data_IF_397315791504
#
_entry.id   IF_397315791504
#
_cell.length_a   1.000
_cell.length_b   1.000
_cell.length_c   1.000
_cell.angle_alpha   90.00
_cell.angle_beta   90.00
_cell.angle_gamma   90.00
#
_symmetry.space_group_name_H-M   'P 1'
#
loop_
_entity.id
_entity.type
_entity.pdbx_description
1 polymer ?
#
# COMPACT_ATOMS: atom_id res chain seq x y z
N UNK A 1 -21.54 8.42 1.20
CA UNK A 1 -21.33 9.27 2.28
C UNK A 1 -21.51 8.19 3.76
N UNK A 2 -22.78 7.43 3.82
CA UNK A 2 -22.64 6.64 4.72
C UNK A 2 -22.49 5.25 5.09
N UNK A 3 -21.57 4.99 3.94
CA UNK A 3 -21.21 3.40 3.75
C UNK A 3 -19.83 2.87 4.18
N UNK A 4 -18.80 4.20 4.38
CA UNK A 4 -17.29 4.60 4.54
C UNK A 4 -17.37 4.48 5.77
N UNK A 5 -18.26 4.78 6.90
CA UNK A 5 -17.81 4.92 8.30
C UNK A 5 -18.47 3.29 8.76
N UNK A 6 -19.19 2.88 8.39
CA UNK A 6 -19.28 1.35 8.89
C UNK A 6 -18.06 0.24 8.77
N UNK A 7 -17.04 0.40 7.18
CA UNK A 7 -15.79 -0.31 6.74
C UNK A 7 -14.89 0.30 7.99
N UNK A 8 -14.73 2.27 8.95
CA UNK A 8 -13.68 1.65 9.22
C UNK A 8 -14.07 1.22 10.79
N UNK A 9 -15.24 1.10 11.63
CA UNK A 9 -15.52 0.34 12.58
C UNK A 9 -15.15 -0.84 12.88
N UNK A 10 -15.40 -1.76 11.19
CA UNK A 10 -14.22 -2.87 10.69
C UNK A 10 -12.80 -2.92 10.65
N UNK A 11 -12.30 -1.82 10.60
CA UNK A 11 -10.46 -1.95 10.35
C UNK A 11 -10.42 -2.50 11.76
N UNK A 12 -9.41 -3.85 11.97
CA UNK A 12 -8.78 -4.14 12.97
C UNK A 12 -8.14 -3.17 13.17
N UNK A 13 -8.46 -2.82 14.68
CA UNK A 13 -7.34 -1.97 15.51
C UNK A 13 -5.77 -2.53 15.46
N UNK A 14 -4.81 -2.05 14.64
CA UNK A 14 -3.01 -2.73 14.21
C UNK A 14 -3.10 -3.06 15.61
N UNK A 15 -3.16 -4.39 15.56
CA UNK A 15 -2.63 -5.61 16.69
C UNK A 15 -1.02 -5.54 16.97
N UNK A 16 -0.50 -5.55 15.65
CA UNK A 16 1.10 -5.23 16.19
C UNK A 16 1.37 -3.62 16.47
N UNK A 17 0.77 -2.70 16.15
CA UNK A 17 1.19 -1.12 16.92
C UNK A 17 1.46 -1.38 18.18
N UNK A 18 -0.04 -2.48 18.87
CA UNK A 18 -0.51 -2.70 20.14
C UNK A 18 0.57 -3.47 20.98
N UNK A 19 1.00 -5.01 20.41
CA UNK A 19 1.51 -5.64 20.91
C UNK A 19 3.03 -5.98 20.71
N UNK A 20 3.19 -5.08 19.52
CA UNK A 20 4.61 -5.04 18.90
C UNK A 20 5.91 -3.47 19.22
N UNK A 21 4.89 -2.20 19.10
CA UNK A 21 5.23 -1.19 18.75
C UNK A 21 5.71 -0.76 17.16
N UNK A 22 5.18 -1.56 16.52
CA UNK A 22 6.12 -1.65 15.18
C UNK A 22 4.86 -1.51 14.00
N UNK A 23 4.71 -0.74 12.90
CA UNK A 23 3.44 -0.72 12.00
C UNK A 23 3.92 -2.00 11.02
N UNK A 24 3.05 -2.54 10.78
CA UNK A 24 3.33 -4.13 10.07
C UNK A 24 3.28 -2.99 8.74
N UNK A 25 3.65 -3.88 7.42
CA UNK A 25 3.56 -3.56 6.15
C UNK A 25 2.07 -3.96 5.62
N UNK A 26 0.95 -4.59 6.16
CA UNK A 26 -0.15 -4.85 6.00
C UNK A 26 -0.99 -3.65 6.38
N UNK A 27 -0.99 -3.34 7.82
CA UNK A 27 -2.03 -2.48 8.26
C UNK A 27 -1.59 -0.95 7.50
N UNK A 28 -0.43 -1.00 7.23
CA UNK A 28 0.07 0.64 6.63
C UNK A 28 -0.35 1.07 4.97
N UNK A 29 -0.61 -0.14 4.66
CA UNK A 29 -1.53 -0.64 3.35
C UNK A 29 -3.04 -0.50 3.18
N UNK A 30 -3.62 -0.75 4.34
CA UNK A 30 -5.13 -0.46 4.70
C UNK A 30 -5.50 1.22 5.02
N UNK A 31 -4.51 1.51 5.83
CA UNK A 31 -4.61 2.78 6.32
C UNK A 31 -4.21 3.61 5.54
N UNK A 32 -3.64 3.68 4.73
CA UNK A 32 -2.88 4.44 3.47
C UNK A 32 -4.02 4.51 2.42
N UNK A 33 -4.85 3.31 1.76
CA UNK A 33 -5.98 3.06 1.10
C UNK A 33 -7.14 4.07 1.61
N UNK A 34 -7.37 3.81 3.23
CA UNK A 34 -8.21 4.83 3.63
C UNK A 34 -7.90 6.04 3.70
N UNK A 35 -6.60 6.41 3.96
CA UNK A 35 -6.10 8.04 3.47
C UNK A 35 -6.88 8.55 2.00
N UNK A 36 -6.28 7.78 0.93
CA UNK A 36 -6.60 8.13 -0.15
C UNK A 36 -7.97 8.23 -0.87
N UNK A 37 -9.09 7.03 0.15
CA UNK A 37 -10.20 7.38 -0.48
C UNK A 37 -11.02 8.69 0.41
N UNK A 38 -10.43 9.22 1.77
CA UNK A 38 -10.75 10.26 2.07
C UNK A 38 -9.94 11.46 1.73
N UNK A 39 -9.47 11.44 0.76
CA UNK A 39 -8.78 12.43 -0.55
C UNK A 39 -7.27 13.45 0.45
N UNK A 40 -7.11 12.54 1.20
CA UNK A 40 -5.88 13.07 2.23
C UNK A 40 -4.69 11.92 1.18
N UNK A 41 -4.07 12.86 -0.04
CA UNK A 41 -3.31 11.96 -0.55
C UNK A 41 -1.63 12.06 0.05
N UNK A 42 -1.66 12.84 0.88
CA UNK A 42 -0.25 13.16 1.32
C UNK A 42 0.04 12.30 2.81
N UNK A 43 -0.72 12.51 3.64
CA UNK A 43 -1.03 11.28 4.52
C UNK A 43 -0.95 9.67 3.95
N UNK A 44 -1.35 9.54 2.83
CA UNK A 44 -1.22 8.64 2.37
C UNK A 44 0.10 8.31 1.98
N UNK A 45 0.46 9.09 1.02
CA UNK A 45 1.77 9.04 1.00
C UNK A 45 3.39 8.55 2.22
N UNK A 46 3.10 9.74 2.91
CA UNK A 46 3.72 9.69 4.02
C UNK A 46 3.25 8.44 4.57
N UNK A 47 2.58 7.75 5.02
CA UNK A 47 2.21 6.66 5.61
C UNK A 47 3.03 5.29 5.50
N UNK A 48 2.60 5.18 3.74
CA UNK A 48 3.03 4.13 2.58
C UNK A 48 3.40 4.93 1.50
N UNK A 49 4.42 5.40 1.10
CA UNK A 49 4.86 5.91 -0.24
C UNK A 49 4.61 4.95 -1.38
N UNK A 50 4.74 3.80 -1.12
CA UNK A 50 4.35 2.62 -2.31
C UNK A 50 2.99 1.93 -2.27
N UNK A 51 1.92 2.85 -1.65
CA UNK A 51 0.58 3.15 -1.96
C UNK A 51 0.16 3.00 -3.81
N UNK A 52 0.93 3.88 -4.21
CA UNK A 52 0.56 4.48 -5.52
C UNK A 52 1.58 3.43 -6.42
N UNK A 53 2.66 2.80 -6.29
CA UNK A 53 3.41 1.81 -7.10
C UNK A 53 2.66 0.31 -6.64
N UNK A 54 2.03 0.03 -5.62
CA UNK A 54 1.41 -1.16 -5.60
C UNK A 54 -0.25 -1.10 -5.85
N UNK A 55 -0.90 -0.03 -5.60
CA UNK A 55 -2.04 0.59 -7.07
C UNK A 55 -1.56 0.15 -8.49
N UNK A 56 -0.93 0.86 -8.75
CA UNK A 56 -0.07 0.68 -10.66
C UNK A 56 -0.42 -1.00 -10.51
N UNK A 57 0.42 -1.85 -9.97
CA UNK A 57 1.17 -2.91 -10.08
C UNK A 57 -0.17 -3.82 -10.09
N UNK A 58 -1.45 -3.59 -9.02
CA UNK A 58 -2.61 -4.31 -8.81
C UNK A 58 -3.41 -4.03 -10.61
N UNK A 59 -3.58 -2.75 -10.97
CA UNK A 59 -3.94 -2.20 -11.69
C UNK A 59 -3.76 -3.23 -13.44
N UNK A 60 -2.03 -3.26 -13.38
CA UNK A 60 -1.50 -4.05 -14.58
C UNK A 60 -1.54 -5.28 -14.27
N UNK A 61 -1.86 -5.88 -13.18
CA UNK A 61 -2.03 -7.31 -13.07
C UNK A 61 -3.48 -7.59 -13.69
N UNK A 62 -4.20 -7.02 -13.01
CA UNK A 62 -5.76 -6.73 -13.53
C UNK A 62 -5.88 -6.99 -14.74
N UNK A 63 -5.27 -5.91 -15.40
CA UNK A 63 -5.50 -5.56 -17.15
C UNK A 63 -5.05 -6.99 -17.80
N UNK A 64 -3.91 -7.43 -16.73
CA UNK A 64 -3.01 -9.03 -17.62
C UNK A 64 -4.04 -9.96 -17.27
N UNK A 65 -4.73 -10.10 -15.96
CA UNK A 65 -6.11 -11.37 -15.70
C UNK A 65 -6.68 -11.29 -17.42
N UNK A 66 -7.06 -9.91 -17.56
CA UNK A 66 -8.34 -9.74 -18.75
C UNK A 66 -7.31 -10.14 -20.08
N UNK A 67 -6.28 -9.26 -20.24
CA UNK A 67 -5.86 -9.43 -21.47
C UNK A 67 -4.34 -9.75 -21.28
N UNK A 68 -4.10 -10.72 -21.08
CA UNK A 68 -2.34 -11.29 -20.93
C UNK A 68 -1.34 -10.90 -21.95
N UNK A 69 -0.47 -9.89 -22.34
CA UNK A 69 0.42 -9.50 -23.02
C UNK A 69 1.78 -10.05 -22.71
N UNK A 70 2.19 -10.13 -24.05
CA UNK A 70 4.11 -10.63 -23.53
C UNK A 70 5.02 -9.80 -23.02
N UNK A 71 4.29 -9.03 -22.70
CA UNK A 71 5.63 -8.12 -21.66
C UNK A 71 5.05 -7.57 -20.40
N UNK A 72 3.98 -7.79 -20.22
CA UNK A 72 3.31 -7.62 -18.69
C UNK A 72 3.84 -8.46 -17.62
N UNK A 73 4.44 -9.32 -17.63
CA UNK A 73 4.76 -10.22 -16.70
C UNK A 73 6.34 -9.53 -16.12
N UNK A 74 7.17 -9.04 -17.26
CA UNK A 74 8.27 -8.21 -17.44
C UNK A 74 8.03 -6.85 -16.14
N UNK A 75 7.12 -5.86 -16.52
CA UNK A 75 6.93 -5.12 -16.05
C UNK A 75 6.13 -5.28 -14.74
N UNK A 76 5.30 -6.38 -15.06
CA UNK A 76 4.83 -6.29 -13.24
C UNK A 76 6.13 -6.82 -12.03
N UNK A 77 7.16 -7.36 -12.34
CA UNK A 77 8.42 -8.11 -11.48
C UNK A 77 9.22 -6.59 -11.37
N UNK A 78 9.35 -5.89 -12.35
CA UNK A 78 9.78 -4.58 -12.42
C UNK A 78 9.46 -3.78 -11.35
N UNK A 79 8.32 -3.44 -11.20
CA UNK A 79 7.28 -2.56 -10.34
C UNK A 79 7.06 -3.10 -9.10
N UNK A 80 7.24 -4.36 -8.65
CA UNK A 80 7.42 -5.62 -7.47
C UNK A 80 8.72 -5.32 -7.06
N UNK A 81 9.79 -5.45 -7.59
CA UNK A 81 10.94 -5.18 -7.15
C UNK A 81 11.51 -3.36 -6.93
N UNK A 82 10.75 -2.42 -7.67
CA UNK A 82 10.99 -1.05 -7.21
C UNK A 82 9.88 -0.66 -5.96
N UNK A 83 8.60 -1.56 -5.94
CA UNK A 83 7.87 -1.23 -4.77
C UNK A 83 8.63 -1.75 -3.43
N UNK A 84 9.18 -3.02 -3.50
CA UNK A 84 9.87 -3.38 -2.18
C UNK A 84 11.27 -2.77 -1.80
N UNK A 85 12.27 -2.07 -2.94
CA UNK A 85 13.30 -0.98 -2.60
C UNK A 85 12.63 -0.06 -2.38
N UNK A 86 11.75 0.96 -2.52
CA UNK A 86 10.91 1.63 -1.50
C UNK A 86 10.30 1.80 -0.39
N UNK A 87 9.83 0.32 0.14
CA UNK A 87 9.48 0.35 1.55
C UNK A 87 10.62 -0.22 2.42
N UNK A 88 11.95 -0.94 1.73
CA UNK A 88 13.01 -0.94 2.48
C UNK A 88 13.83 0.21 2.44
N UNK A 89 13.82 1.01 1.43
CA UNK A 89 14.50 2.53 1.31
C UNK A 89 14.04 3.17 2.67
N UNK A 90 12.45 3.33 2.80
CA UNK A 90 11.87 4.42 3.58
C UNK A 90 11.85 3.81 5.14
N UNK A 91 12.05 1.97 5.26
CA UNK A 91 12.30 1.81 6.63
C UNK A 91 13.74 2.06 7.03
N UNK A 92 14.59 1.68 6.32
CA UNK A 92 15.92 1.44 6.70
C UNK A 92 16.26 3.54 6.81
N UNK A 93 15.67 4.62 6.36
CA UNK A 93 15.47 5.84 6.66
C UNK A 93 15.15 6.19 8.03
N UNK A 94 13.92 5.20 8.15
CA UNK A 94 13.43 5.61 9.41
C UNK A 94 13.88 4.79 10.71
N UNK A 95 14.63 3.52 10.82
CA UNK A 95 15.36 3.40 11.46
C UNK A 95 16.49 3.89 12.05
N UNK A 96 17.34 4.85 10.88
CA UNK A 96 18.68 5.26 10.96
C UNK A 96 17.90 7.04 11.58
N UNK A 97 17.00 7.38 11.63
CA UNK A 97 16.65 8.36 12.24
C UNK A 97 15.79 8.44 13.55
#
# INVERSE_FOLDING_TARGET
MLLINDLEKFMLPCLNKKLLGVECMGCGLQRSFSLLLHGEFIAALKMYPAIYTLILLFLIVGINAFKPFKFSNKIIITLAILNVALIIGSFAFKNLT
#
